data_IF_849450729901
#
_entry.id   IF_849450729901
#
_cell.length_a   1.000
_cell.length_b   1.000
_cell.length_c   1.000
_cell.angle_alpha   90.00
_cell.angle_beta   90.00
_cell.angle_gamma   90.00
#
_symmetry.space_group_name_H-M   'P 1'
#
loop_
_entity.id
_entity.type
_entity.pdbx_description
1 polymer ?
#
# COMPACT_ATOMS: atom_id res chain seq x y z
N UNK A 1 1.50 -13.39 -11.13
CA UNK A 1 0.42 -12.35 -11.83
C UNK A 1 0.44 -11.85 -13.20
N UNK A 2 1.71 -11.53 -13.39
CA UNK A 2 1.35 -10.93 -15.06
C UNK A 2 1.99 -12.94 -15.79
N UNK A 3 0.89 -13.54 -16.53
CA UNK A 3 2.23 -14.64 -17.36
C UNK A 3 3.01 -13.75 -18.51
N UNK A 4 4.18 -15.20 -18.70
CA UNK A 4 4.87 -14.84 -19.71
C UNK A 4 4.46 -14.73 -21.02
N UNK A 5 4.77 -13.19 -21.73
CA UNK A 5 4.62 -12.79 -23.58
C UNK A 5 5.19 -13.95 -24.13
N UNK A 6 3.93 -14.45 -25.05
CA UNK A 6 3.95 -15.67 -25.65
C UNK A 6 5.90 -15.46 -26.78
N UNK A 7 5.72 -14.34 -26.93
CA UNK A 7 6.69 -13.66 -27.87
C UNK A 7 8.34 -13.92 -27.30
N UNK A 8 8.23 -13.55 -26.08
CA UNK A 8 9.36 -13.87 -25.07
C UNK A 8 10.49 -15.06 -25.81
N UNK A 9 11.41 -15.10 -26.15
CA UNK A 9 12.33 -16.46 -26.38
C UNK A 9 12.73 -17.17 -24.52
N UNK A 10 13.17 -18.39 -25.04
CA UNK A 10 13.35 -19.11 -23.87
C UNK A 10 14.23 -18.79 -22.86
N UNK A 11 14.96 -17.74 -22.88
CA UNK A 11 16.02 -17.01 -21.67
C UNK A 11 15.39 -15.88 -20.93
N UNK A 12 14.10 -15.25 -21.42
CA UNK A 12 13.38 -14.86 -20.68
C UNK A 12 12.98 -15.64 -19.41
N UNK A 13 13.25 -15.31 -18.54
CA UNK A 13 12.06 -16.22 -17.33
C UNK A 13 11.99 -15.44 -16.25
N UNK A 14 10.98 -15.45 -16.17
CA UNK A 14 9.53 -14.99 -14.84
C UNK A 14 10.19 -15.94 -13.77
N UNK A 15 10.41 -15.38 -12.78
CA UNK A 15 11.25 -16.17 -11.69
C UNK A 15 10.08 -15.47 -10.49
N UNK A 16 9.31 -14.68 -10.34
CA UNK A 16 8.49 -14.29 -9.95
C UNK A 16 8.95 -12.77 -8.76
N UNK A 17 7.91 -12.02 -8.03
CA UNK A 17 8.41 -10.87 -6.99
C UNK A 17 9.63 -11.47 -6.11
N UNK A 18 10.74 -10.65 -5.99
CA UNK A 18 11.41 -10.70 -5.33
C UNK A 18 11.62 -9.55 -3.92
N UNK A 19 11.22 -10.17 -3.07
CA UNK A 19 11.05 -9.54 -0.99
C UNK A 19 11.58 -9.89 -0.64
N UNK A 20 12.12 -9.39 0.44
CA UNK A 20 12.42 -9.94 2.04
C UNK A 20 11.85 -8.65 2.69
N UNK A 21 11.46 -10.15 3.86
CA UNK A 21 10.63 -9.17 4.92
C UNK A 21 11.99 -8.89 6.33
N UNK A 22 11.79 -7.87 6.73
CA UNK A 22 12.41 -7.61 7.44
C UNK A 22 12.00 -7.72 9.09
N UNK A 23 11.99 -9.19 9.43
CA UNK A 23 12.30 -10.23 10.99
C UNK A 23 12.30 -9.14 11.68
N UNK A 24 13.39 -8.32 11.87
CA UNK A 24 13.86 -8.02 12.94
C UNK A 24 13.81 -6.29 13.39
N UNK A 25 12.32 -6.41 12.78
CA UNK A 25 11.78 -4.91 12.75
C UNK A 25 10.84 -5.23 14.79
N UNK A 26 11.01 -3.90 15.49
CA UNK A 26 10.55 -3.74 16.37
C UNK A 26 9.50 -2.57 16.59
N UNK A 27 8.21 -2.52 16.81
CA UNK A 27 7.77 -0.97 16.85
C UNK A 27 7.22 -0.22 18.06
N UNK A 28 7.72 1.03 17.61
CA UNK A 28 7.50 1.32 19.16
C UNK A 28 6.41 0.94 20.02
N UNK A 29 6.61 1.60 21.61
CA UNK A 29 5.05 1.37 22.44
C UNK A 29 4.11 2.45 22.31
N UNK A 30 4.25 3.44 20.86
CA UNK A 30 3.29 4.37 21.25
C UNK A 30 2.31 4.04 19.92
N UNK A 31 3.27 3.22 18.69
CA UNK A 31 2.42 2.68 17.76
C UNK A 31 1.66 1.26 18.26
N UNK A 32 2.02 0.69 18.80
CA UNK A 32 1.45 -0.61 19.76
C UNK A 32 0.18 -0.34 20.38
N UNK A 33 0.58 0.85 21.33
CA UNK A 33 -0.67 0.92 22.03
C UNK A 33 -2.10 1.47 21.20
N UNK A 34 -1.81 2.30 20.12
CA UNK A 34 -2.53 2.91 19.38
C UNK A 34 -3.54 1.88 18.53
N UNK A 35 -2.55 0.75 18.16
CA UNK A 35 -3.15 -0.91 17.10
C UNK A 35 -3.64 -1.47 18.00
N UNK A 36 -3.45 -1.25 19.43
CA UNK A 36 -4.11 -2.65 20.30
C UNK A 36 -5.30 -1.68 21.27
N UNK A 37 -6.04 -0.20 20.77
CA UNK A 37 -6.86 0.23 21.36
C UNK A 37 -8.07 0.82 20.65
N UNK A 38 -8.47 0.00 19.70
CA UNK A 38 -9.57 -0.41 18.90
C UNK A 38 -9.17 -1.10 17.29
N UNK A 39 -10.09 -0.77 16.36
CA UNK A 39 -10.19 -1.38 15.21
C UNK A 39 -9.01 -1.28 13.86
N UNK A 40 -8.89 -2.10 13.32
CA UNK A 40 -7.44 -1.44 12.33
C UNK A 40 -7.62 -0.97 11.56
N UNK A 41 -7.06 0.04 11.17
CA UNK A 41 -6.77 2.01 10.64
C UNK A 41 -6.43 1.28 9.13
N UNK A 42 -6.87 2.43 8.48
CA UNK A 42 -6.30 2.92 7.55
C UNK A 42 -4.76 3.19 7.70
N UNK A 43 -3.96 2.83 6.30
CA UNK A 43 -2.60 3.11 6.51
C UNK A 43 -2.28 4.04 5.57
N UNK A 44 -2.33 5.36 5.31
CA UNK A 44 -2.01 6.25 4.02
C UNK A 44 0.27 6.16 3.97
N UNK A 45 0.18 5.77 2.79
CA UNK A 45 1.70 5.32 2.74
C UNK A 45 1.80 5.93 1.38
N UNK A 46 1.98 7.35 1.08
CA UNK A 46 2.67 7.63 0.06
C UNK A 46 3.65 7.67 -0.62
N UNK A 47 4.67 7.09 0.36
CA UNK A 47 6.24 6.88 -0.15
C UNK A 47 6.87 8.37 -0.15
N UNK A 48 7.74 8.45 -0.79
CA UNK A 48 8.84 10.00 -1.64
C UNK A 48 7.86 10.38 -2.32
N UNK A 49 6.42 10.34 -2.76
CA UNK A 49 6.03 11.02 -3.41
C UNK A 49 5.26 11.94 -2.44
N UNK A 50 5.41 13.60 -2.25
CA UNK A 50 5.09 14.38 -1.58
C UNK A 50 4.23 14.75 -2.49
N UNK A 51 3.27 15.80 -2.24
CA UNK A 51 2.56 17.04 -2.62
C UNK A 51 3.65 18.58 -2.40
N UNK A 52 3.39 18.93 -3.05
CA UNK A 52 4.42 20.59 -3.24
C UNK A 52 4.21 20.91 -1.60
N UNK A 53 5.13 21.87 -1.85
CA UNK A 53 5.39 22.07 0.29
C UNK A 53 3.80 23.04 0.61
N UNK A 54 4.16 23.83 -0.35
CA UNK A 54 2.65 24.86 -0.19
C UNK A 54 1.07 24.11 0.23
N UNK A 55 0.79 23.14 -0.82
CA UNK A 55 -0.22 22.41 -0.56
C UNK A 55 -0.42 21.04 0.11
N UNK A 56 0.70 20.80 0.71
CA UNK A 56 1.35 19.47 1.49
C UNK A 56 -0.13 19.85 2.66
N UNK A 57 0.03 20.50 3.34
CA UNK A 57 -0.90 21.05 4.62
C UNK A 57 -2.44 20.86 4.16
N UNK A 58 -2.75 21.59 3.42
CA UNK A 58 -4.00 21.30 2.55
C UNK A 58 -4.68 19.75 2.21
N UNK A 59 -3.74 19.51 1.57
CA UNK A 59 -3.65 17.39 1.17
C UNK A 59 -3.80 17.11 3.09
N UNK A 60 -3.30 17.22 3.87
CA UNK A 60 -3.42 16.57 4.74
C UNK A 60 -4.53 16.52 5.52
N UNK A 61 -5.11 17.87 5.64
CA UNK A 61 -6.08 18.23 5.95
C UNK A 61 -7.85 17.59 5.41
N UNK A 62 -7.36 17.08 4.27
CA UNK A 62 -8.42 16.48 3.26
C UNK A 62 -8.24 15.15 3.76
N UNK A 63 -7.13 14.78 4.15
CA UNK A 63 -6.71 13.05 4.50
C UNK A 63 -7.51 13.14 6.10
N UNK A 64 -7.11 13.89 7.22
CA UNK A 64 -7.84 13.77 7.86
C UNK A 64 -9.61 14.21 8.17
N UNK A 65 -10.07 14.88 7.71
CA UNK A 65 -11.20 15.58 7.57
C UNK A 65 -12.19 13.69 6.68
N UNK A 66 -11.70 13.22 5.86
CA UNK A 66 -12.45 11.88 5.43
C UNK A 66 -12.10 10.84 6.42
N UNK A 67 -10.86 10.74 6.93
CA UNK A 67 -11.04 10.21 8.29
C UNK A 67 -11.64 10.06 9.22
N UNK A 68 -12.15 11.09 9.87
CA UNK A 68 -13.20 11.76 10.91
C UNK A 68 -14.28 11.35 10.24
N UNK A 69 -14.86 11.64 8.52
CA UNK A 69 -15.90 11.50 8.38
C UNK A 69 -16.40 10.29 8.21
N UNK A 70 -15.74 9.41 8.15
CA UNK A 70 -15.80 7.71 7.76
C UNK A 70 -15.83 7.44 8.57
N UNK A 71 -15.49 7.58 9.99
CA UNK A 71 -15.17 6.88 11.24
C UNK A 71 -14.03 6.00 11.23
N UNK A 72 -12.98 6.41 10.68
CA UNK A 72 -12.10 5.56 10.71
C UNK A 72 -11.26 6.35 11.22
N UNK A 73 -10.07 5.07 11.60
CA UNK A 73 -8.54 5.38 12.30
C UNK A 73 -7.58 5.41 11.24
N UNK A 74 -6.57 5.95 11.83
CA UNK A 74 -5.67 6.23 10.28
C UNK A 74 -4.22 6.53 11.41
N UNK A 75 -3.35 5.48 10.15
CA UNK A 75 -1.65 5.66 11.07
C UNK A 75 -1.18 6.17 9.53
N UNK A 76 -1.36 7.39 10.06
CA UNK A 76 0.07 8.41 8.55
C UNK A 76 1.44 8.28 8.56
N UNK A 77 2.29 7.93 7.32
CA UNK A 77 3.45 7.83 7.17
C UNK A 77 3.61 9.10 5.88
N UNK A 78 4.45 9.72 6.42
CA UNK A 78 4.50 10.91 5.43
C UNK A 78 4.44 12.13 6.44
N UNK A 79 4.19 13.45 5.64
CA UNK A 79 3.92 14.82 5.78
C UNK A 79 4.44 15.05 7.04
N UNK A 80 5.74 14.79 7.26
CA UNK A 80 6.84 14.98 8.41
C UNK A 80 6.46 16.74 8.91
N UNK A 81 6.84 17.40 8.07
CA UNK A 81 7.27 19.20 7.73
C UNK A 81 5.24 19.61 8.28
N UNK A 82 4.50 18.82 7.89
CA UNK A 82 2.97 20.05 8.43
C UNK A 82 2.59 18.91 9.45
N UNK A 83 3.15 17.90 10.11
CA UNK A 83 2.66 17.35 11.03
C UNK A 83 3.59 17.67 12.46
N UNK A 84 4.56 18.66 12.24
CA UNK A 84 5.55 18.76 13.24
C UNK A 84 4.72 19.87 14.27
N UNK A 85 3.71 20.60 13.70
CA UNK A 85 2.46 21.89 14.49
C UNK A 85 1.14 21.16 14.33
N UNK A 86 1.11 19.78 14.03
CA UNK A 86 -0.26 19.31 14.07
C UNK A 86 -0.88 18.47 14.92
N UNK A 87 -2.14 18.78 15.76
CA UNK A 87 -2.11 18.36 16.47
C UNK A 87 -3.53 17.25 16.06
N UNK A 88 -3.01 15.79 15.56
CA UNK A 88 -3.73 14.76 15.30
C UNK A 88 -4.69 14.51 16.15
N UNK A 89 -5.79 14.21 15.76
CA UNK A 89 -7.07 13.34 16.90
C UNK A 89 -6.89 11.98 17.58
N UNK A 90 -7.39 11.38 18.21
CA UNK A 90 -7.00 10.30 18.53
C UNK A 90 -6.90 9.11 18.15
N UNK A 91 -7.78 9.37 17.16
CA UNK A 91 -8.35 8.39 16.23
C UNK A 91 -6.88 8.46 15.61
N UNK A 92 -6.18 8.94 15.75
CA UNK A 92 -4.89 9.21 14.35
C UNK A 92 -3.25 8.93 14.87
N UNK A 93 -2.61 8.32 14.47
CA UNK A 93 -1.15 8.67 14.51
C UNK A 93 -0.18 8.92 13.69
N UNK A 94 0.76 9.90 13.72
CA UNK A 94 1.77 9.78 12.77
C UNK A 94 3.26 8.92 13.22
N UNK A 95 3.47 8.37 12.40
CA UNK A 95 4.46 6.97 12.20
C UNK A 95 5.83 7.68 11.17
N UNK A 96 7.10 7.33 11.76
CA UNK A 96 8.31 7.15 10.65
C UNK A 96 8.38 6.41 9.83
N UNK A 97 9.74 5.92 9.17
CA UNK A 97 10.03 4.78 8.42
C UNK A 97 9.28 3.47 9.09
N UNK A 98 8.55 3.08 9.04
CA UNK A 98 7.88 1.39 9.06
C UNK A 98 8.19 0.72 8.01
N UNK A 99 8.58 -0.95 8.00
CA UNK A 99 8.93 -1.53 6.98
C UNK A 99 7.33 -2.00 6.89
N UNK A 100 6.93 -1.99 5.37
CA UNK A 100 5.38 -2.29 4.39
C UNK A 100 5.79 -3.74 5.11
N UNK A 101 6.49 -4.45 5.28
CA UNK A 101 6.13 -5.80 5.64
C UNK A 101 5.44 -6.36 7.18
N UNK A 102 5.74 -5.46 8.03
CA UNK A 102 5.08 -5.63 9.04
C UNK A 102 3.92 -4.86 9.15
N UNK A 103 4.02 -3.10 8.81
CA UNK A 103 3.01 -2.00 8.61
C UNK A 103 1.30 -2.74 7.99
N UNK A 104 1.61 -3.20 7.11
CA UNK A 104 0.47 -3.40 6.19
C UNK A 104 0.10 -4.52 6.41
N UNK A 105 0.25 -5.48 7.49
CA UNK A 105 -0.32 -6.50 7.76
C UNK A 105 -1.26 -5.90 9.37
N UNK A 106 -0.91 -5.08 9.78
CA UNK A 106 -1.93 -3.93 10.54
C UNK A 106 -2.90 -3.10 10.14
N UNK A 107 -3.04 -3.36 9.07
CA UNK A 107 -4.05 -1.93 8.44
C UNK A 107 -5.34 -3.10 7.70
N UNK A 108 -6.18 -1.88 8.16
CA UNK A 108 -7.74 -2.51 7.48
C UNK A 108 -6.92 -2.25 5.66
N UNK A 109 -6.87 -1.09 5.45
CA UNK A 109 -6.71 -1.00 4.24
C UNK A 109 -5.62 0.24 3.83
N UNK A 110 -4.94 0.48 2.74
CA UNK A 110 -3.75 0.99 2.61
C UNK A 110 -4.48 2.12 1.26
N UNK A 111 -3.97 3.17 1.44
CA UNK A 111 -3.56 4.43 0.71
C UNK A 111 -2.46 4.74 -0.07
N UNK A 112 -1.96 4.46 -0.70
CA UNK A 112 -0.72 4.71 -1.68
C UNK A 112 -0.33 5.20 -2.67
N UNK A 113 0.28 5.87 -3.45
CA UNK A 113 0.90 6.18 -4.65
C UNK A 113 0.91 5.66 -5.77
N UNK A 114 1.03 3.61 -5.73
CA UNK A 114 1.13 2.88 -6.58
C UNK A 114 2.04 2.57 -7.27
N UNK A 115 3.17 3.54 -6.33
CA UNK A 115 4.62 2.98 -7.11
C UNK A 115 4.86 1.48 -6.80
N UNK A 116 5.81 0.68 -8.16
CA UNK A 116 5.70 -0.63 -8.30
C UNK A 116 6.13 -1.29 -6.99
N UNK A 117 6.95 -0.50 -6.25
CA UNK A 117 7.33 -1.65 -5.17
C UNK A 117 6.38 -1.45 -3.55
N UNK A 118 5.68 -0.50 -3.45
CA UNK A 118 4.49 -0.40 -2.96
C UNK A 118 3.07 -1.58 -2.89
N UNK A 119 2.74 -1.00 -4.36
CA UNK A 119 1.79 -1.96 -5.22
C UNK A 119 1.47 -2.92 -4.98
N UNK A 120 3.10 -3.80 -5.28
CA UNK A 120 3.37 -5.02 -5.06
C UNK A 120 3.56 -5.64 -4.34
N UNK A 121 3.84 -4.86 -2.49
CA UNK A 121 4.08 -5.09 -1.44
C UNK A 121 2.55 -4.90 -0.76
N UNK A 122 1.29 -4.58 -1.47
CA UNK A 122 -0.50 -4.33 -1.26
C UNK A 122 -0.49 -5.88 -1.22
N UNK A 123 -0.29 -6.44 -2.21
CA UNK A 123 -0.63 -7.90 -2.41
C UNK A 123 0.20 -8.94 -1.72
N UNK A 124 1.71 -8.56 -1.66
CA UNK A 124 2.09 -9.84 -1.10
C UNK A 124 1.71 -10.15 0.51
N UNK A 125 1.50 -9.04 1.10
CA UNK A 125 1.04 -8.62 2.63
C UNK A 125 -0.56 -9.04 2.38
N UNK A 126 -1.40 -8.92 1.82
CA UNK A 126 -2.75 -8.87 1.40
C UNK A 126 -3.45 -7.85 1.85
N UNK A 127 -3.06 -7.09 1.74
CA UNK A 127 -3.93 -5.89 2.06
C UNK A 127 -4.76 -5.25 0.86
N UNK A 128 -5.65 -5.24 1.36
CA UNK A 128 -6.85 -3.94 0.12
C UNK A 128 -6.23 -2.40 -0.09
N UNK A 129 -7.08 -1.61 -0.99
CA UNK A 129 -5.92 -0.51 -1.19
C UNK A 129 -7.07 0.31 -1.53
N UNK A 130 -7.01 1.35 -1.21
CA UNK A 130 -6.91 2.82 -2.17
C UNK A 130 -6.14 3.52 -3.06
N UNK A 131 -6.32 3.42 -4.67
CA UNK A 131 -5.20 3.92 -5.06
C UNK A 131 -5.25 5.58 -5.61
N UNK A 132 -3.43 5.98 -5.50
CA UNK A 132 -3.84 7.40 -5.43
C UNK A 132 -2.22 7.64 -6.59
N UNK A 133 -2.56 7.43 -7.45
CA UNK A 133 -1.57 7.14 -8.65
C UNK A 133 -1.11 9.31 -8.78
N UNK A 134 0.10 9.73 -9.06
CA UNK A 134 0.74 11.14 -9.29
C UNK A 134 0.94 11.15 -10.10
N UNK A 135 2.26 10.05 -10.64
CA UNK A 135 2.66 10.34 -12.24
C UNK A 135 2.99 8.93 -12.92
N UNK A 136 2.95 9.25 -14.07
CA UNK A 136 3.94 7.74 -15.19
C UNK A 136 3.09 6.58 -14.74
N UNK A 137 3.87 5.44 -14.48
CA UNK A 137 3.62 4.10 -14.52
C UNK A 137 2.10 3.54 -13.19
N UNK A 138 2.60 4.96 -12.06
CA UNK A 138 1.54 4.73 -11.18
C UNK A 138 0.15 4.46 -12.06
N UNK A 139 -0.37 5.38 -12.54
CA UNK A 139 -1.56 5.21 -13.30
C UNK A 139 -1.38 3.76 -13.62
N UNK A 140 -0.82 3.12 -14.37
CA UNK A 140 -1.18 1.66 -14.79
C UNK A 140 -1.37 0.76 -13.81
N UNK A 141 -0.29 1.12 -12.63
CA UNK A 141 -0.33 -0.49 -11.30
C UNK A 141 -1.59 0.03 -10.53
N UNK A 142 -2.26 1.41 -10.81
CA UNK A 142 -3.50 1.96 -10.00
C UNK A 142 -4.37 0.93 -10.40
N UNK A 143 -4.81 1.09 -12.31
CA UNK A 143 -5.95 0.30 -13.46
C UNK A 143 -5.96 -1.29 -12.86
N UNK A 144 -4.50 -1.52 -12.90
CA UNK A 144 -4.12 -3.36 -12.67
C UNK A 144 -4.60 -3.67 -11.06
N UNK A 145 -4.27 -2.71 -10.25
CA UNK A 145 -4.63 -3.51 -8.81
C UNK A 145 -6.50 -2.75 -8.65
N UNK A 146 -7.02 -1.97 -9.47
CA UNK A 146 -8.37 -2.22 -9.73
C UNK A 146 -8.95 -3.35 -10.27
N UNK A 147 -8.64 -3.93 -11.22
CA UNK A 147 -8.73 -4.51 -12.46
C UNK A 147 -8.39 -6.31 -11.26
N UNK A 148 -7.76 -6.42 -10.69
CA UNK A 148 -7.70 -7.52 -10.33
C UNK A 148 -8.71 -7.40 -8.69
N UNK A 149 -9.41 -6.71 -8.85
CA UNK A 149 -10.50 -6.48 -8.14
C UNK A 149 -10.24 -6.35 -6.05
N UNK A 150 -8.82 -5.85 -6.11
CA UNK A 150 -8.30 -5.78 -4.60
C UNK A 150 -8.10 -4.39 -4.17
N UNK A 151 -8.57 -3.15 -5.09
CA UNK A 151 -8.70 -1.91 -4.86
C UNK A 151 -10.17 -1.12 -5.10
N UNK A 152 -10.48 -0.17 -4.70
CA UNK A 152 -11.70 0.53 -5.27
C UNK A 152 -11.35 1.73 -6.05
N UNK A 153 -11.94 2.10 -6.90
CA UNK A 153 -11.45 3.09 -8.04
C UNK A 153 -10.40 4.13 -7.69
N UNK A 154 -9.64 4.25 -8.61
CA UNK A 154 -8.16 4.67 -8.30
C UNK A 154 -8.22 6.79 -8.38
N UNK A 155 -7.97 7.40 -7.40
CA UNK A 155 -8.20 9.09 -7.21
C UNK A 155 -7.07 9.31 -7.74
N UNK A 156 -6.71 10.08 -8.40
CA UNK A 156 -5.82 10.48 -9.24
C UNK A 156 -5.64 11.84 -8.02
N UNK A 157 -3.84 11.55 -7.57
CA UNK A 157 -3.58 12.89 -6.82
C UNK A 157 -3.93 14.50 -6.73
N UNK A 158 -4.06 14.85 -7.92
CA UNK A 158 -4.39 15.96 -8.35
C UNK A 158 -6.11 16.00 -8.37
N UNK A 159 -6.78 15.29 -8.20
CA UNK A 159 -8.42 15.30 -7.94
C UNK A 159 -8.90 14.76 -6.35
N UNK A 160 -7.78 15.14 -5.94
CA UNK A 160 -8.20 14.65 -4.38
C UNK A 160 -8.72 15.88 -4.07
N UNK A 161 -10.14 15.51 -3.04
CA UNK A 161 -10.91 16.05 -2.15
C UNK A 161 -11.32 15.44 -1.23
N UNK A 162 -11.69 15.88 -0.16
CA UNK A 162 -12.70 15.67 0.91
C UNK A 162 -13.59 14.57 0.30
N UNK A 163 -14.36 14.47 -0.23
CA UNK A 163 -16.03 13.82 -1.10
C UNK A 163 -15.39 12.62 -1.87
N UNK A 164 -14.39 13.08 -2.48
CA UNK A 164 -14.08 12.03 -3.22
C UNK A 164 -13.03 10.50 -2.65
N UNK A 165 -12.34 10.94 -1.25
CA UNK A 165 -11.79 10.41 -0.39
C UNK A 165 -12.75 9.94 0.60
N UNK A 166 -13.92 10.11 1.06
CA UNK A 166 -14.86 9.88 1.91
C UNK A 166 -15.56 8.87 1.24
N UNK A 167 -15.74 9.58 0.01
CA UNK A 167 -16.87 8.17 -1.01
C UNK A 167 -15.58 6.64 -0.85
N UNK A 168 -14.46 6.39 -1.63
CA UNK A 168 -13.59 5.56 -1.83
C UNK A 168 -13.57 4.99 -0.46
N UNK A 169 -13.50 5.41 0.85
CA UNK A 169 -13.39 5.08 2.05
C UNK A 169 -14.68 4.12 2.60
N UNK A 170 -15.48 4.95 2.11
CA UNK A 170 -17.21 4.37 2.11
C UNK A 170 -17.58 3.22 1.66
N UNK A 171 -16.67 3.46 -0.31
CA UNK A 171 -16.91 2.02 -1.10
C UNK A 171 -15.66 0.93 -0.96
N UNK A 172 -14.94 1.18 0.11
CA UNK A 172 -13.85 0.40 0.79
C UNK A 172 -14.39 -0.35 1.63
N UNK A 173 -15.23 0.29 2.39
CA UNK A 173 -16.24 -0.63 3.45
C UNK A 173 -16.79 -1.18 3.25
N UNK A 174 -17.74 -1.14 2.18
CA UNK A 174 -18.77 -1.75 1.23
C UNK A 174 -18.73 -2.73 0.71
N UNK A 175 -17.35 -3.08 0.13
CA UNK A 175 -17.00 -3.93 -0.65
C UNK A 175 -15.25 -4.91 0.07
N UNK A 176 -14.88 -4.54 1.47
CA UNK A 176 -14.10 -4.83 2.03
C UNK A 176 -13.75 -6.57 2.39
N UNK A 177 -14.77 -6.91 2.41
CA UNK A 177 -14.70 -8.90 2.27
C UNK A 177 -14.78 -9.47 1.08
N UNK A 178 -14.94 -8.80 -0.44
CA UNK A 178 -14.93 -9.08 -1.60
C UNK A 178 -13.28 -8.78 -1.75
N UNK A 179 -12.54 -7.95 -1.56
CA UNK A 179 -11.72 -7.00 -1.99
C UNK A 179 -10.25 -7.84 -1.08
N UNK A 180 -10.80 -8.11 0.44
CA UNK A 180 -9.63 -8.97 1.44
C UNK A 180 -9.44 -10.72 0.59
N UNK A 181 -10.56 -11.18 0.55
CA UNK A 181 -10.49 -12.06 0.27
C UNK A 181 -10.35 -12.40 -1.17
N UNK A 182 -9.99 -11.68 -2.29
CA UNK A 182 -9.15 -11.77 -3.72
C UNK A 182 -7.95 -11.34 -3.43
N UNK A 183 -7.32 -10.29 -2.71
CA UNK A 183 -6.10 -9.82 -2.33
C UNK A 183 -5.16 -10.70 -1.43
N UNK A 184 -6.07 -12.06 -0.46
CA UNK A 184 -5.66 -12.87 0.01
C UNK A 184 -5.24 -14.11 -0.81
N UNK A 185 -5.99 -14.41 -1.81
CA UNK A 185 -6.34 -15.44 -2.39
C UNK A 185 -4.81 -15.51 -3.58
N UNK A 186 -4.65 -13.60 -4.10
CA UNK A 186 -3.25 -13.26 -4.32
C UNK A 186 -1.86 -13.51 -3.75
N UNK A 187 -2.39 -12.82 -2.71
CA UNK A 187 -0.87 -12.95 -1.92
C UNK A 187 -0.08 -14.10 -1.73
N UNK A 188 -0.98 -15.14 -1.66
CA UNK A 188 -0.76 -16.78 -1.18
C UNK A 188 -0.19 -16.87 -2.73
N UNK A 189 -0.84 -17.22 -3.66
CA UNK A 189 -0.19 -17.32 -4.75
C UNK A 189 1.29 -16.66 -5.25
N UNK A 190 1.29 -14.89 -5.35
CA UNK A 190 2.72 -14.80 -4.93
C UNK A 190 4.09 -14.97 -3.89
N UNK A 191 3.40 -15.13 -2.92
CA UNK A 191 4.25 -15.95 -2.39
C UNK A 191 4.82 -17.15 -2.31
N UNK A 192 4.00 -18.16 -3.01
CA UNK A 192 4.00 -19.63 -3.51
C UNK A 192 4.90 -19.11 -4.65
N UNK A 193 4.86 -18.14 -5.61
CA UNK A 193 6.44 -18.03 -6.68
C UNK A 193 7.58 -18.05 -6.55
N UNK A 194 7.81 -17.79 -5.24
CA UNK A 194 9.40 -18.36 -4.52
C UNK A 194 10.54 -17.37 -5.06
N UNK A 195 10.18 -16.48 -5.39
CA UNK A 195 10.60 -15.34 -6.92
C UNK A 195 12.30 -15.35 -6.84
N UNK A 196 12.71 -14.93 -5.16
CA UNK A 196 13.85 -14.47 -5.27
C UNK A 196 14.93 -15.86 -5.17
N UNK A 197 14.60 -17.19 -4.54
CA UNK A 197 15.45 -18.76 -4.13
C UNK A 197 15.33 -18.90 -5.69
N UNK A 198 14.33 -19.18 -6.36
CA UNK A 198 13.96 -19.14 -8.18
C UNK A 198 15.43 -18.73 -8.29
N UNK A 199 15.44 -17.36 -8.11
CA UNK A 199 16.05 -16.42 -9.19
C UNK A 199 17.98 -16.95 -8.46
N UNK A 200 18.15 -17.16 -7.27
CA UNK A 200 19.25 -17.06 -6.64
C UNK A 200 19.40 -18.91 -7.47
N UNK A 201 18.95 -19.85 -7.49
CA UNK A 201 19.10 -20.94 -8.01
C UNK A 201 19.28 -21.21 -9.62
N UNK A 202 18.56 -19.83 -10.32
CA UNK A 202 19.53 -20.14 -11.81
C UNK A 202 20.42 -19.43 -11.98
N UNK A 203 21.14 -18.50 -11.41
CA UNK A 203 22.27 -17.59 -11.28
C UNK A 203 23.33 -18.61 -10.95
N UNK A 204 23.12 -19.43 -9.89
CA UNK A 204 24.25 -20.57 -9.17
C UNK A 204 24.27 -21.53 -10.45
N UNK A 205 23.14 -21.74 -11.29
CA UNK A 205 23.21 -23.09 -12.17
C UNK A 205 24.60 -22.03 -13.26
N UNK A 206 23.68 -21.04 -13.75
CA UNK A 206 24.52 -20.64 -15.10
C UNK A 206 26.04 -20.16 -14.78
N UNK A 207 26.09 -20.13 -13.47
CA UNK A 207 27.85 -19.69 -13.09
C UNK A 207 28.86 -21.56 -12.73
N UNK A 208 28.07 -22.20 -12.45
CA UNK A 208 28.29 -23.58 -11.99
C UNK A 208 28.55 -24.90 -13.48
N UNK A 209 28.06 -24.24 -14.84
CA UNK A 209 27.96 -24.40 -16.43
C UNK A 209 28.69 -23.97 -16.58
#
# INVERSE_FOLDING_TARGET
>A
VKEKDPYWEKQHIMTGYWYVENKQYQPDEKLINFLSSGDKPIILALGAMSFESNAEKDKLDIFINAFLKSGMRAIIQGFQKSLQDYKLPDTMISIGSVPHSWLFRQGYCVIHHCGFGTASASLIYGIPTIPMPHVLDQFGFALQLFELGVAVSPIRAKDLNEEKLTEAIINMKNTYDEKKMRVTELSEKMQAENGLEKSVDMIREIISG
#
